data_IF_769885294783
#
_entry.id   IF_769885294783
#
_cell.length_a   1.000
_cell.length_b   1.000
_cell.length_c   1.000
_cell.angle_alpha   90.00
_cell.angle_beta   90.00
_cell.angle_gamma   90.00
#
_symmetry.space_group_name_H-M   'P 1'
#
loop_
_entity.id
_entity.type
_entity.pdbx_description
1 polymer ?
#
# COMPACT_ATOMS: atom_id res chain seq x y z
N UNK A 1 -6.03 -1.34 -11.26
CA UNK A 1 -5.37 -1.91 -10.40
C UNK A 1 -6.20 -3.70 -9.78
N UNK A 2 -5.81 -4.26 -10.43
CA UNK A 2 -6.46 -5.62 -10.30
C UNK A 2 -5.61 -6.20 -9.57
N UNK A 3 -4.95 -6.30 -8.54
CA UNK A 3 -3.80 -7.53 -7.40
C UNK A 3 -3.85 -7.34 -5.97
N UNK A 4 -3.45 -9.06 -5.44
CA UNK A 4 -3.27 -9.32 -4.18
C UNK A 4 -2.69 -8.83 -3.77
N UNK A 5 -1.54 -8.01 -4.24
CA UNK A 5 -0.41 -7.75 -3.74
C UNK A 5 0.79 -8.31 -4.27
N UNK A 6 2.12 -8.60 -3.54
CA UNK A 6 3.56 -8.99 -4.06
C UNK A 6 4.74 -8.00 -2.83
N UNK A 7 5.61 -8.13 -4.15
CA UNK A 7 6.64 -7.14 -3.04
C UNK A 7 6.40 -6.12 -2.55
N UNK A 8 7.13 -5.23 -2.05
CA UNK A 8 6.57 -3.79 -1.25
C UNK A 8 7.16 -2.89 -2.26
N UNK A 9 8.99 -3.44 -2.49
CA UNK A 9 9.72 -2.87 -2.90
C UNK A 9 9.46 -2.21 -4.79
N UNK A 10 8.97 -3.57 -5.03
CA UNK A 10 8.71 -3.02 -6.44
C UNK A 10 7.69 -2.70 -6.46
N UNK A 11 6.25 -2.79 -5.82
CA UNK A 11 5.58 -1.66 -5.72
C UNK A 11 5.57 -0.19 -5.67
N UNK A 12 6.66 0.23 -4.86
CA UNK A 12 7.32 1.49 -4.62
C UNK A 12 7.86 1.99 -5.85
N UNK A 13 8.88 0.51 -6.25
CA UNK A 13 9.55 1.59 -7.63
C UNK A 13 8.18 1.76 -8.97
N UNK A 14 7.76 0.57 -9.11
CA UNK A 14 6.70 1.03 -10.11
C UNK A 14 5.31 1.85 -9.87
N UNK A 15 5.48 2.26 -8.69
CA UNK A 15 5.07 3.45 -7.81
C UNK A 15 5.09 4.87 -8.72
N UNK A 16 7.14 5.07 -7.89
CA UNK A 16 7.30 6.08 -8.37
C UNK A 16 7.25 6.32 -10.20
N UNK A 17 7.83 5.42 -10.53
CA UNK A 17 7.16 5.79 -12.38
C UNK A 17 5.85 5.63 -12.88
N UNK A 18 5.06 5.88 -12.06
CA UNK A 18 3.94 5.92 -12.36
C UNK A 18 3.09 7.29 -11.99
N UNK A 19 3.91 7.88 -11.27
CA UNK A 19 3.97 9.05 -10.73
C UNK A 19 4.52 10.19 -11.48
N UNK A 20 5.90 9.46 -12.27
CA UNK A 20 6.82 10.23 -12.61
C UNK A 20 6.44 10.44 -13.96
N UNK A 21 5.69 9.71 -14.63
CA UNK A 21 4.73 9.59 -15.91
C UNK A 21 2.87 10.44 -15.58
N UNK A 22 3.00 10.64 -14.44
CA UNK A 22 1.76 11.59 -14.52
C UNK A 22 0.40 10.12 -14.83
N UNK A 23 0.37 9.53 -14.11
CA UNK A 23 -0.71 8.44 -14.19
C UNK A 23 -1.68 8.73 -13.25
N UNK A 24 -3.08 8.37 -13.61
CA UNK A 24 -4.20 8.45 -12.87
C UNK A 24 -3.85 6.94 -12.83
N UNK A 25 -4.81 6.18 -11.62
CA UNK A 25 -4.48 5.18 -11.26
C UNK A 25 -6.23 4.70 -10.68
N UNK A 26 -6.65 3.67 -11.33
CA UNK A 26 -7.99 3.15 -10.94
C UNK A 26 -8.16 2.02 -10.31
N UNK A 27 -8.92 1.86 -9.36
CA UNK A 27 -9.06 0.31 -8.88
C UNK A 27 -11.20 -0.09 -9.04
N UNK A 28 -10.94 -0.31 -10.50
CA UNK A 28 -12.81 -0.51 -11.13
C UNK A 28 -13.77 -1.45 -9.78
N UNK A 29 -14.83 -1.37 -10.00
CA UNK A 29 -15.89 -1.92 -9.90
C UNK A 29 -15.62 -3.09 -9.38
N UNK A 30 -15.60 -4.13 -8.07
CA UNK A 30 -15.33 -5.42 -8.00
C UNK A 30 -13.96 -5.78 -8.17
N UNK A 31 -13.02 -5.30 -8.63
CA UNK A 31 -11.34 -5.10 -8.69
C UNK A 31 -11.14 -5.05 -6.92
N UNK A 32 -9.90 -5.77 -7.09
CA UNK A 32 -9.23 -5.72 -5.70
C UNK A 32 -7.79 -5.23 -5.65
N UNK A 33 -7.21 -4.35 -4.83
CA UNK A 33 -5.96 -3.87 -4.65
C UNK A 33 -5.37 -3.75 -3.00
N UNK A 34 -4.83 -5.48 -3.06
CA UNK A 34 -4.34 -5.63 -1.66
C UNK A 34 -2.97 -5.90 -1.45
N UNK A 35 -2.33 -5.40 -0.16
CA UNK A 35 -1.04 -5.82 0.76
C UNK A 35 -0.32 -4.30 -0.03
N UNK A 36 0.69 -5.03 -1.31
CA UNK A 36 1.78 -4.05 -1.49
C UNK A 36 0.98 -3.34 -2.69
N UNK A 37 -0.37 -3.30 -3.54
CA UNK A 37 -1.14 -2.75 -4.49
C UNK A 37 -1.46 -1.21 -4.00
N UNK A 38 -1.75 -1.07 -2.68
CA UNK A 38 -2.21 0.17 -2.60
C UNK A 38 -1.15 0.87 -2.55
N UNK A 39 0.32 0.81 -3.00
CA UNK A 39 1.31 1.39 -2.97
C UNK A 39 1.21 1.79 -3.76
N UNK A 40 1.01 1.34 -5.47
CA UNK A 40 1.14 1.18 -6.77
C UNK A 40 -0.63 2.51 -6.82
N UNK A 41 -1.50 2.51 -6.05
CA UNK A 41 -2.77 3.15 -6.45
C UNK A 41 -2.45 4.78 -5.69
N UNK A 42 -1.45 4.86 -4.16
CA UNK A 42 -0.98 6.00 -4.04
C UNK A 42 -0.06 7.20 -5.04
N UNK A 43 -0.12 5.97 -5.70
CA UNK A 43 1.10 6.85 -7.30
C UNK A 43 0.88 7.56 -7.85
N UNK A 44 -1.16 7.47 -7.84
CA UNK A 44 -1.24 8.19 -9.00
C UNK A 44 -1.63 9.45 -9.02
N UNK A 45 -1.63 10.18 -9.88
CA UNK A 45 -1.67 11.74 -9.91
C UNK A 45 -3.26 11.92 -9.77
N UNK A 46 -4.35 11.30 -10.32
CA UNK A 46 -5.42 11.23 -9.99
C UNK A 46 -5.66 9.81 -9.63
N UNK A 47 -6.33 9.55 -8.38
CA UNK A 47 -6.42 8.46 -7.43
C UNK A 47 -8.08 7.60 -7.52
N UNK A 48 -8.64 6.82 -7.89
CA UNK A 48 -9.76 6.23 -8.66
C UNK A 48 -10.44 5.28 -7.22
N UNK A 49 -11.41 4.98 -6.91
CA UNK A 49 -11.62 3.34 -6.40
C UNK A 49 -12.82 3.63 -6.59
N UNK A 50 -13.44 3.13 -7.80
CA UNK A 50 -15.27 3.02 -8.24
C UNK A 50 -15.87 2.06 -6.89
N UNK A 51 -17.46 2.25 -7.20
CA UNK A 51 -18.22 1.76 -6.00
C UNK A 51 -17.88 0.29 -6.07
N UNK A 52 -18.03 -0.14 -4.92
CA UNK A 52 -17.30 -2.11 -4.45
C UNK A 52 -15.94 -2.54 -5.50
N UNK A 53 -15.18 -1.51 -5.67
CA UNK A 53 -13.70 -1.72 -5.68
C UNK A 53 -13.36 -1.93 -4.12
N UNK A 54 -12.47 -2.63 -3.72
CA UNK A 54 -12.04 -2.67 -3.09
C UNK A 54 -10.26 -2.45 -2.63
N UNK A 55 -10.02 -1.96 -1.72
CA UNK A 55 -8.06 -1.41 -1.07
C UNK A 55 -8.06 -2.06 0.01
N UNK A 56 -7.24 -2.97 0.63
CA UNK A 56 -6.47 -3.52 1.12
C UNK A 56 -5.77 -3.35 2.15
N UNK A 57 -5.02 -3.90 3.75
CA UNK A 57 -3.95 -3.73 3.65
C UNK A 57 -3.58 -4.91 5.17
N UNK A 58 -2.72 -5.11 5.33
CA UNK A 58 -2.11 -6.22 6.20
C UNK A 58 -0.70 -5.66 6.83
N UNK A 59 -0.11 -6.50 7.92
CA UNK A 59 1.38 -6.59 7.79
C UNK A 59 2.21 -6.74 6.57
N UNK A 60 2.89 -6.28 6.07
CA UNK A 60 4.23 -6.21 5.43
C UNK A 60 5.15 -7.48 6.15
N UNK A 61 5.47 -8.41 5.10
CA UNK A 61 6.45 -9.55 4.89
C UNK A 61 7.61 -9.04 4.57
N UNK A 62 8.58 -8.14 4.94
CA UNK A 62 9.55 -8.36 3.89
C UNK A 62 10.54 -9.18 4.02
N UNK A 63 10.11 -10.26 3.12
CA UNK A 63 10.91 -11.17 2.43
C UNK A 63 12.11 -12.10 3.55
N UNK A 64 11.51 -12.42 4.41
CA UNK A 64 12.24 -13.64 5.02
C UNK A 64 12.62 -14.62 4.68
N UNK A 65 13.95 -15.06 4.35
CA UNK A 65 14.69 -16.23 4.49
C UNK A 65 14.28 -16.62 5.96
N UNK A 66 14.51 -18.17 6.42
CA UNK A 66 13.54 -18.66 7.44
C UNK A 66 15.56 -18.78 7.93
N UNK A 67 16.27 -18.56 7.26
CA UNK A 67 17.52 -18.85 8.14
C UNK A 67 18.38 -17.38 8.24
N UNK A 68 17.75 -16.35 8.28
CA UNK A 68 18.11 -15.19 9.04
C UNK A 68 17.89 -15.51 10.77
N UNK A 69 18.54 -15.11 11.21
CA UNK A 69 18.27 -14.09 12.90
C UNK A 69 17.39 -13.36 13.02
N UNK A 70 16.50 -13.60 14.28
CA UNK A 70 15.31 -12.96 14.32
C UNK A 70 15.37 -11.16 14.37
N UNK A 71 16.62 -10.92 14.87
CA UNK A 71 17.07 -9.75 15.12
C UNK A 71 17.47 -8.99 13.69
N UNK A 72 17.84 -9.25 12.85
CA UNK A 72 18.01 -8.53 11.74
C UNK A 72 16.76 -8.71 10.75
N UNK A 73 15.97 -9.57 10.98
CA UNK A 73 14.52 -9.46 10.15
C UNK A 73 13.78 -8.55 10.74
N UNK A 74 14.29 -8.13 12.00
CA UNK A 74 13.34 -7.21 13.11
C UNK A 74 13.69 -5.58 12.88
N UNK A 75 14.93 -5.82 12.18
CA UNK A 75 15.91 -4.34 11.21
C UNK A 75 15.34 -4.05 10.04
N UNK A 76 15.38 -4.97 9.54
CA UNK A 76 14.80 -4.76 7.89
C UNK A 76 13.43 -4.64 7.79
N UNK A 77 12.46 -5.01 8.49
CA UNK A 77 11.00 -4.73 8.77
C UNK A 77 11.26 -2.95 9.30
N UNK A 78 11.50 -2.61 10.75
CA UNK A 78 11.61 -1.13 10.70
C UNK A 78 12.11 -0.39 9.65
N UNK A 79 13.48 -1.03 9.09
CA UNK A 79 13.21 0.28 7.93
C UNK A 79 12.60 0.17 6.91
N UNK A 80 12.00 -1.08 6.35
CA UNK A 80 11.14 -1.21 5.17
C UNK A 80 9.50 -0.16 5.39
N UNK A 81 9.64 -0.46 6.88
CA UNK A 81 8.45 0.22 7.78
C UNK A 81 8.62 1.97 7.40
N UNK A 82 9.68 2.72 7.59
CA UNK A 82 10.57 3.62 7.40
C UNK A 82 10.15 4.61 5.94
N UNK A 83 10.43 3.04 4.86
CA UNK A 83 10.45 3.88 3.57
C UNK A 83 9.08 3.87 2.94
N UNK A 84 8.28 2.88 2.99
CA UNK A 84 6.80 3.23 2.81
C UNK A 84 6.36 4.28 3.94
N UNK A 85 6.61 4.96 4.98
CA UNK A 85 5.77 5.96 5.91
C UNK A 85 6.76 7.46 4.51
N UNK A 86 7.88 7.63 4.09
CA UNK A 86 8.35 8.30 3.68
C UNK A 86 7.29 8.21 2.09
N UNK A 87 7.23 6.96 1.33
CA UNK A 87 6.62 7.29 0.09
C UNK A 87 5.59 7.50 0.27
N UNK A 88 4.84 6.96 1.39
CA UNK A 88 3.36 7.52 1.31
C UNK A 88 3.39 9.27 1.56
N UNK A 89 3.57 9.68 2.30
CA UNK A 89 3.87 11.07 2.44
C UNK A 89 4.37 11.89 1.33
N UNK A 90 5.36 11.67 0.61
CA UNK A 90 6.17 11.88 -0.88
C UNK A 90 4.72 11.61 -1.86
N UNK A 91 3.76 10.40 -1.53
CA UNK A 91 2.70 10.54 -2.66
C UNK A 91 1.01 11.39 -1.97
N UNK A 92 1.38 12.05 -1.11
CA UNK A 92 0.55 12.90 -0.12
C UNK A 92 -0.70 12.32 -0.11
N UNK A 93 -0.19 10.74 0.90
CA UNK A 93 -1.17 9.97 1.35
C UNK A 93 -1.04 9.86 3.28
N UNK A 94 -1.68 10.34 3.60
CA UNK A 94 -1.13 10.36 5.44
C UNK A 94 -0.93 9.29 5.72
N UNK A 95 0.44 9.35 6.46
CA UNK A 95 0.95 7.88 6.61
C UNK A 95 0.14 6.91 7.96
N UNK A 96 -0.85 7.35 8.49
CA UNK A 96 -1.59 6.73 9.61
C UNK A 96 -2.20 5.80 9.29
N UNK A 97 -2.88 5.94 7.50
CA UNK A 97 -3.46 4.91 7.01
C UNK A 97 -2.54 3.21 7.21
N UNK A 98 -1.04 2.94 7.52
CA UNK A 98 -0.32 2.30 7.90
C UNK A 98 -0.96 1.63 9.31
N UNK A 99 -0.99 2.03 10.31
CA UNK A 99 -2.00 1.51 11.46
C UNK A 99 -2.86 0.61 11.13
N UNK A 100 -3.58 0.48 10.25
CA UNK A 100 -4.51 -0.35 9.62
C UNK A 100 -4.13 -1.83 9.55
N UNK A 101 -3.22 -1.61 8.41
CA UNK A 101 -1.92 -2.15 7.68
C UNK A 101 -1.03 -3.06 8.73
N UNK A 102 -0.54 -2.54 9.84
CA UNK A 102 0.54 -3.27 11.04
C UNK A 102 -0.28 -3.69 12.10
N UNK A 103 -1.86 -3.27 12.11
CA UNK A 103 -2.53 -4.02 13.35
C UNK A 103 -2.94 -5.42 12.48
N UNK A 104 -3.18 -5.63 11.38
CA UNK A 104 -3.80 -6.32 10.40
C UNK A 104 -2.93 -7.64 10.55
N UNK A 105 -2.99 -8.99 10.89
CA UNK A 105 -2.47 -10.10 10.81
C UNK A 105 -1.79 -10.40 9.17
N UNK A 106 -0.99 -11.33 9.13
CA UNK A 106 -0.48 -11.64 7.52
C UNK A 106 -1.58 -12.31 6.92
N UNK A 107 -2.38 -13.14 7.33
CA UNK A 107 -3.21 -14.08 7.09
C UNK A 107 -4.72 -13.74 7.06
N UNK A 108 -4.90 -12.39 7.06
CA UNK A 108 -5.86 -11.53 7.24
C UNK A 108 -5.40 -10.26 6.57
N UNK A 109 -6.64 -9.49 5.82
CA UNK A 109 -6.93 -8.47 5.38
C UNK A 109 -8.10 -7.37 5.84
N UNK A 110 -7.64 -6.27 6.32
CA UNK A 110 -8.71 -4.93 6.44
C UNK A 110 -8.65 -4.41 5.27
N UNK A 111 -9.68 -3.91 4.91
CA UNK A 111 -10.00 -3.58 3.62
C UNK A 111 -10.83 -1.75 4.42
N UNK A 112 -9.90 -1.03 3.54
CA UNK A 112 -10.27 0.57 4.05
C UNK A 112 -11.69 0.88 3.85
N UNK A 113 -12.69 1.38 4.38
CA UNK A 113 -13.68 2.17 4.33
C UNK A 113 -13.68 3.35 2.67
N UNK A 114 -14.78 4.10 2.67
CA UNK A 114 -15.11 4.76 1.63
C UNK A 114 -14.57 6.22 2.47
N UNK A 115 -14.80 6.39 3.75
CA UNK A 115 -14.21 7.72 4.77
C UNK A 115 -13.10 7.41 4.97
N UNK A 116 -12.20 6.45 5.44
CA UNK A 116 -10.79 6.25 5.76
C UNK A 116 -9.89 6.86 4.29
N UNK A 117 -10.34 5.57 2.87
CA UNK A 117 -10.29 6.29 1.37
C UNK A 117 -9.42 7.96 1.51
N UNK A 118 -10.65 8.85 2.03
CA UNK A 118 -10.95 9.92 1.78
C UNK A 118 -10.17 10.62 2.49
N UNK A 119 -9.82 9.84 3.84
CA UNK A 119 -9.20 10.68 4.94
C UNK A 119 -7.70 10.81 5.14
N UNK A 120 -7.52 9.60 4.11
CA UNK A 120 -5.67 8.81 3.95
C UNK A 120 -5.33 9.82 3.00
N UNK A 121 -6.29 10.53 2.11
CA UNK A 121 -5.78 11.14 0.49
C UNK A 121 -5.80 10.03 -0.61
N UNK A 122 -6.11 8.44 -0.56
CA UNK A 122 -6.22 7.60 -1.42
C UNK A 122 -6.99 7.22 -2.32
N UNK A 123 -7.66 8.46 -2.15
CA UNK A 123 -9.07 9.20 -3.49
C UNK A 123 -8.49 10.33 -3.24
N UNK A 124 -8.93 11.12 -4.69
CA UNK A 124 -8.37 12.38 -5.35
C UNK A 124 -9.83 13.10 -5.82
N UNK A 125 -10.95 12.11 -5.69
CA UNK A 125 -12.38 12.43 -6.31
C UNK A 125 -13.13 12.69 -5.06
#
# INVERSE_FOLDING_TARGET
>A
LHSPGGSVTDALSIGRALRDAGKTTTVRARDVCLSACPYMLAAGTERVVESRGRVGVHQHFFGENTFLPAFLAVQDIQRGQGEVMRYLDEMGIDPMMMTHGLSTPPNSIYILTDEELAEYGMVTD
#
